data_IF_627540235450
#
_entry.id   IF_627540235450
#
_cell.length_a   1.000
_cell.length_b   1.000
_cell.length_c   1.000
_cell.angle_alpha   90.00
_cell.angle_beta   90.00
_cell.angle_gamma   90.00
#
_symmetry.space_group_name_H-M   'P 1'
#
loop_
_entity.id
_entity.type
_entity.pdbx_description
1 polymer ?
#
# COMPACT_ATOMS: atom_id res chain seq x y z
N UNK A 1 6.93 -6.88 -5.40
CA UNK A 1 6.16 -6.12 -7.11
C UNK A 1 5.35 -4.92 -7.05
N UNK A 2 4.11 -5.13 -6.33
CA UNK A 2 3.25 -3.98 -6.49
C UNK A 2 3.76 -2.68 -6.10
N UNK A 3 4.73 -2.37 -4.90
CA UNK A 3 5.16 -0.99 -4.82
C UNK A 3 5.96 -0.55 -5.86
N UNK A 4 6.73 -1.44 -6.57
CA UNK A 4 7.93 -1.32 -7.57
C UNK A 4 6.85 -0.98 -8.82
N UNK A 5 5.90 -1.28 -9.22
CA UNK A 5 5.00 -1.33 -10.59
C UNK A 5 4.23 0.03 -10.16
N UNK A 6 3.83 0.27 -8.98
CA UNK A 6 2.89 1.59 -8.94
C UNK A 6 3.51 2.52 -8.64
N UNK A 7 4.72 2.45 -8.49
CA UNK A 7 5.76 3.69 -8.23
C UNK A 7 6.32 3.96 -9.87
N UNK A 8 6.64 3.24 -10.45
CA UNK A 8 7.11 3.22 -11.72
C UNK A 8 6.00 3.75 -12.49
N UNK A 9 4.38 3.46 -12.75
CA UNK A 9 3.45 3.75 -13.14
C UNK A 9 2.99 5.27 -12.44
N UNK A 10 3.68 5.24 -11.64
CA UNK A 10 2.95 6.68 -10.97
C UNK A 10 4.35 7.99 -11.36
N UNK A 11 5.41 7.60 -11.53
CA UNK A 11 6.38 8.07 -12.18
C UNK A 11 6.28 8.47 -13.90
N UNK A 12 6.16 7.63 -14.70
CA UNK A 12 5.36 7.70 -15.77
C UNK A 12 3.99 8.89 -15.71
N UNK A 13 3.43 8.71 -14.86
CA UNK A 13 2.13 9.45 -15.06
C UNK A 13 2.33 10.76 -14.74
N UNK A 14 3.35 11.33 -13.75
CA UNK A 14 4.41 12.52 -13.26
C UNK A 14 5.01 13.59 -14.47
N UNK A 15 5.72 12.19 -15.50
CA UNK A 15 6.25 13.29 -16.31
C UNK A 15 5.71 13.42 -17.83
N UNK A 16 4.15 12.16 -17.98
CA UNK A 16 3.61 12.70 -19.11
C UNK A 16 2.37 14.14 -18.40
N UNK A 17 2.37 14.75 -17.71
CA UNK A 17 1.56 15.64 -17.33
C UNK A 17 2.47 17.11 -17.55
N UNK A 18 1.34 17.87 -18.35
CA UNK A 18 2.03 18.98 -18.21
C UNK A 18 2.08 19.76 -17.23
N UNK A 19 1.21 19.96 -16.07
CA UNK A 19 1.36 20.55 -15.22
C UNK A 19 1.83 19.75 -14.03
N UNK A 20 3.05 20.85 -13.07
CA UNK A 20 3.40 19.98 -11.78
C UNK A 20 2.27 19.52 -10.86
N UNK A 21 2.55 17.96 -10.88
CA UNK A 21 1.74 17.41 -10.07
C UNK A 21 1.92 17.68 -8.51
N UNK A 22 1.00 18.62 -8.06
CA UNK A 22 1.14 18.60 -6.73
C UNK A 22 1.10 17.56 -5.71
N UNK A 23 2.23 17.21 -4.59
CA UNK A 23 1.93 16.08 -3.64
C UNK A 23 0.31 16.29 -3.24
N UNK A 24 0.40 15.64 -1.80
CA UNK A 24 -0.58 15.86 -0.98
C UNK A 24 -0.50 16.97 0.22
N UNK A 25 0.94 17.03 0.60
CA UNK A 25 1.33 18.17 1.18
C UNK A 25 1.30 19.35 0.28
N UNK A 26 1.49 19.66 -0.41
CA UNK A 26 1.60 20.88 -1.49
C UNK A 26 0.11 21.42 -1.90
N UNK A 27 -0.82 20.80 -1.28
CA UNK A 27 -2.27 21.32 -1.52
C UNK A 27 -2.63 21.93 -0.40
N UNK A 28 -2.55 23.14 -0.55
CA UNK A 28 -3.34 24.60 -0.10
C UNK A 28 -4.54 24.67 -0.06
N UNK A 29 -5.45 24.01 0.76
CA UNK A 29 -6.88 24.50 1.22
C UNK A 29 -7.82 25.61 1.64
N UNK A 30 -8.30 26.08 0.54
CA UNK A 30 -9.12 27.32 0.89
C UNK A 30 -9.70 27.69 2.49
N UNK A 31 -9.59 29.14 2.68
CA UNK A 31 -10.45 28.91 3.89
C UNK A 31 -10.75 27.95 5.29
N UNK A 32 -12.06 27.86 5.83
CA UNK A 32 -12.24 26.57 7.05
C UNK A 32 -11.39 25.12 6.46
N UNK A 33 -10.86 24.93 5.01
CA UNK A 33 -10.47 23.19 4.81
C UNK A 33 -9.00 23.60 5.11
N UNK A 34 -8.45 24.51 5.64
CA UNK A 34 -7.10 24.44 5.91
C UNK A 34 -6.85 23.64 6.73
N UNK A 35 -7.69 23.38 8.00
CA UNK A 35 -7.98 22.24 8.93
C UNK A 35 -7.80 21.00 8.44
N UNK A 36 -7.71 20.45 7.21
CA UNK A 36 -7.38 19.12 7.00
C UNK A 36 -6.03 19.28 6.14
N UNK A 37 -4.92 19.80 6.19
CA UNK A 37 -3.54 20.42 6.14
C UNK A 37 -3.12 19.83 7.36
N UNK A 38 -3.80 19.63 8.39
CA UNK A 38 -3.27 19.10 9.65
C UNK A 38 -3.96 17.20 9.87
N UNK A 39 -2.72 16.52 10.02
CA UNK A 39 -2.91 15.10 9.60
C UNK A 39 -4.21 14.51 10.92
N UNK A 40 -4.29 14.74 12.11
CA UNK A 40 -5.14 13.99 12.69
C UNK A 40 -6.19 14.24 12.63
N UNK A 41 -6.35 15.91 12.38
CA UNK A 41 -7.81 16.40 12.00
C UNK A 41 -8.38 15.52 11.10
N UNK A 42 -7.71 15.67 9.60
CA UNK A 42 -7.97 15.36 8.16
C UNK A 42 -8.20 13.67 8.25
N UNK A 43 -7.68 13.08 9.33
CA UNK A 43 -7.89 11.51 9.36
C UNK A 43 -8.81 11.25 10.46
N UNK A 44 -9.14 11.91 11.41
CA UNK A 44 -10.44 11.91 12.40
C UNK A 44 -11.56 11.95 11.51
N UNK A 45 -11.88 13.07 10.32
CA UNK A 45 -12.48 13.43 9.52
C UNK A 45 -12.84 12.50 8.81
N UNK A 46 -11.92 11.95 7.64
CA UNK A 46 -12.19 11.10 6.82
C UNK A 46 -12.45 9.49 7.62
N UNK A 47 -11.97 9.16 8.52
CA UNK A 47 -12.61 7.86 9.41
C UNK A 47 -13.69 8.20 9.79
N UNK A 48 -14.30 9.32 10.54
CA UNK A 48 -15.56 9.32 10.48
C UNK A 48 -16.53 8.99 9.78
N UNK A 49 -15.89 9.92 8.45
CA UNK A 49 -17.24 9.72 7.23
C UNK A 49 -17.00 8.37 7.10
N UNK A 50 -15.81 7.41 6.86
CA UNK A 50 -15.73 6.32 6.14
C UNK A 50 -16.39 4.84 7.28
N UNK A 51 -16.03 5.18 8.76
CA UNK A 51 -16.27 4.07 9.45
C UNK A 51 -17.72 4.35 10.22
N UNK A 52 -18.14 5.56 10.02
CA UNK A 52 -19.16 6.19 10.27
C UNK A 52 -20.54 5.62 9.19
N UNK A 53 -20.15 6.03 8.27
CA UNK A 53 -20.80 4.98 6.78
C UNK A 53 -21.22 3.79 6.70
N UNK A 54 -20.30 3.30 6.95
CA UNK A 54 -19.91 1.61 7.24
C UNK A 54 -21.05 1.16 8.63
N UNK A 55 -20.56 1.97 9.64
CA UNK A 55 -21.36 1.64 11.04
C UNK A 55 -23.11 1.84 11.30
N UNK A 56 -23.00 2.89 10.03
CA UNK A 56 -24.58 3.36 10.29
C UNK A 56 -25.66 2.65 9.04
N UNK A 57 -24.68 1.65 7.81
CA UNK A 57 -25.35 0.84 7.68
C UNK A 57 -25.63 -0.35 8.20
N UNK A 58 -24.73 -1.03 9.02
CA UNK A 58 -24.75 -1.81 9.95
C UNK A 58 -26.11 -1.58 10.92
N UNK A 59 -25.67 -0.88 11.86
CA UNK A 59 -26.90 -0.50 12.39
C UNK A 59 -26.75 -0.45 13.75
N UNK A 60 -27.39 0.10 14.90
CA UNK A 60 -27.04 0.03 16.34
C UNK A 60 -27.70 -1.21 16.82
N UNK A 61 -28.64 -1.89 15.92
CA UNK A 61 -29.15 -3.05 16.58
C UNK A 61 -28.78 -4.50 15.96
N UNK A 62 -28.00 -4.28 14.76
CA UNK A 62 -26.94 -4.97 14.58
C UNK A 62 -25.77 -5.85 15.73
N UNK A 63 -24.94 -4.42 15.88
CA UNK A 63 -23.86 -4.12 16.62
C UNK A 63 -24.10 -4.67 18.19
N UNK A 64 -25.31 -4.48 18.43
CA UNK A 64 -25.76 -4.68 19.99
C UNK A 64 -26.02 -6.12 19.66
N UNK A 65 -26.53 -6.76 18.64
CA UNK A 65 -27.04 -8.39 18.40
C UNK A 65 -25.98 -8.75 18.16
N UNK A 66 -24.64 -8.53 17.70
CA UNK A 66 -23.85 -9.23 18.19
C UNK A 66 -22.53 -8.59 18.76
N UNK A 67 -23.16 -8.35 19.84
CA UNK A 67 -22.65 -7.78 21.49
C UNK A 67 -21.47 -7.30 21.02
N UNK A 68 -21.05 -5.87 20.17
CA UNK A 68 -20.15 -4.90 19.53
C UNK A 68 -20.75 -3.44 20.39
N UNK A 69 -21.53 -3.84 20.54
CA UNK A 69 -22.27 -2.23 21.31
C UNK A 69 -23.21 -2.90 22.38
N UNK A 70 -23.21 -2.17 23.49
CA UNK A 70 -24.12 -2.42 24.81
C UNK A 70 -25.51 -1.56 24.57
N UNK A 71 -26.71 -1.91 24.54
CA UNK A 71 -27.76 -1.24 24.22
C UNK A 71 -27.99 -0.27 24.69
N UNK A 72 -27.70 0.38 26.25
CA UNK A 72 -27.41 1.70 27.15
C UNK A 72 -26.03 2.22 26.50
N UNK A 73 -25.63 2.18 25.14
CA UNK A 73 -24.08 2.68 24.67
C UNK A 73 -25.01 3.90 23.60
N UNK A 74 -24.54 5.15 23.79
CA UNK A 74 -24.62 6.05 22.87
C UNK A 74 -24.22 5.64 21.52
N UNK A 75 -24.63 5.66 20.32
CA UNK A 75 -24.53 4.96 18.87
C UNK A 75 -23.41 6.12 18.28
N UNK A 76 -23.74 7.29 18.32
CA UNK A 76 -23.17 8.42 17.83
C UNK A 76 -21.36 8.55 18.49
N UNK A 77 -21.55 8.58 20.35
CA UNK A 77 -20.11 8.41 20.70
C UNK A 77 -19.50 7.16 20.09
N UNK A 78 -20.08 6.03 20.28
CA UNK A 78 -19.62 4.82 19.22
C UNK A 78 -18.67 5.25 17.91
N UNK A 79 -19.64 5.57 17.10
CA UNK A 79 -18.68 5.94 15.70
C UNK A 79 -17.60 6.99 15.97
N UNK A 80 -17.65 8.21 16.60
CA UNK A 80 -16.86 9.35 16.84
C UNK A 80 -15.32 8.24 17.64
N UNK A 81 -15.80 7.39 18.89
CA UNK A 81 -14.93 6.68 19.09
C UNK A 81 -14.07 5.87 18.56
N UNK A 82 -14.96 4.96 17.44
CA UNK A 82 -13.92 3.77 16.81
C UNK A 82 -13.62 4.66 15.78
N UNK A 83 -14.11 5.79 15.01
CA UNK A 83 -13.48 6.45 14.30
C UNK A 83 -11.73 7.62 14.19
N UNK A 84 -11.88 7.73 15.76
CA UNK A 84 -11.03 8.60 16.45
C UNK A 84 -9.82 7.64 16.47
N UNK A 85 -9.52 6.14 17.44
CA UNK A 85 -9.14 5.30 17.15
C UNK A 85 -8.02 5.01 16.19
N UNK A 86 -8.56 5.17 15.17
CA UNK A 86 -7.77 4.76 14.02
C UNK A 86 -6.53 6.22 13.97
N UNK A 87 -6.93 7.18 14.23
CA UNK A 87 -6.32 8.46 14.02
C UNK A 87 -5.03 8.12 15.20
N UNK A 88 -5.33 7.56 16.30
CA UNK A 88 -4.65 7.59 17.64
C UNK A 88 -3.68 6.28 17.41
N UNK A 89 -4.01 5.36 16.89
CA UNK A 89 -3.28 4.36 16.54
C UNK A 89 -1.96 4.60 15.08
N UNK A 90 -3.19 5.00 14.35
CA UNK A 90 -2.04 5.58 13.44
C UNK A 90 -0.90 6.54 13.66
N UNK A 91 -0.83 7.89 14.87
CA UNK A 91 0.34 8.24 15.27
C UNK A 91 0.74 7.56 16.41
N UNK A 92 0.58 6.57 17.13
CA UNK A 92 1.38 5.66 17.45
C UNK A 92 2.68 4.61 16.72
N UNK A 93 2.05 4.47 15.43
CA UNK A 93 2.71 3.71 14.59
C UNK A 93 3.50 4.55 13.77
N UNK A 94 3.24 5.55 13.62
CA UNK A 94 3.96 6.69 13.09
C UNK A 94 5.48 6.88 13.90
N UNK A 95 5.18 7.46 15.41
CA UNK A 95 6.09 7.33 15.85
C UNK A 95 6.81 6.11 16.62
N UNK A 96 6.16 5.06 16.79
CA UNK A 96 6.98 3.62 16.82
C UNK A 96 8.01 3.58 15.61
N UNK A 97 7.50 3.66 14.35
CA UNK A 97 8.26 3.58 13.57
C UNK A 97 9.18 4.50 12.93
N UNK A 98 8.95 5.68 13.21
CA UNK A 98 10.62 6.77 13.30
C UNK A 98 11.81 6.35 14.22
N UNK A 99 11.32 6.15 16.14
CA UNK A 99 12.20 5.68 17.02
C UNK A 99 12.55 4.23 16.38
N UNK A 100 12.04 3.39 15.43
CA UNK A 100 12.60 1.87 15.82
C UNK A 100 13.53 2.27 14.53
N UNK A 101 13.16 3.41 13.34
CA UNK A 101 13.72 3.01 11.81
C UNK A 101 15.36 3.96 12.27
N UNK A 102 15.25 4.95 13.32
CA UNK A 102 16.31 5.60 13.88
C UNK A 102 17.78 4.98 14.25
N UNK A 103 17.42 3.73 15.16
CA UNK A 103 18.04 2.85 16.06
C UNK A 103 18.35 1.94 15.46
N UNK A 104 17.55 1.03 13.97
CA UNK A 104 18.04 0.34 13.49
C UNK A 104 19.08 0.52 12.34
N UNK A 105 18.42 2.07 12.15
CA UNK A 105 20.22 2.61 11.15
C UNK A 105 21.29 2.45 11.06
N UNK A 106 21.06 2.93 12.99
CA UNK A 106 22.57 3.81 13.88
C UNK A 106 23.24 1.94 14.21
N UNK A 107 22.34 0.90 14.31
CA UNK A 107 22.77 -0.18 14.81
C UNK A 107 22.98 -1.33 13.44
N UNK A 108 22.83 -0.68 12.27
CA UNK A 108 22.78 -1.88 11.23
C UNK A 108 24.29 -1.04 10.07
N UNK A 109 24.36 0.10 10.39
CA UNK A 109 25.70 0.63 9.63
C UNK A 109 27.03 -0.45 10.99
N UNK A 110 27.28 -0.72 11.80
CA UNK A 110 28.13 -1.62 12.22
C UNK A 110 28.44 -3.22 12.03
N UNK A 111 27.02 -3.72 11.50
CA UNK A 111 26.77 -4.96 10.60
C UNK A 111 27.77 -4.77 9.25
N UNK A 112 26.85 -3.58 8.65
CA UNK A 112 27.33 -3.11 7.43
C UNK A 112 28.76 -3.16 7.10
N UNK A 113 29.58 -1.89 8.06
CA UNK A 113 30.71 -2.17 7.96
C UNK A 113 31.69 -2.89 8.57
N UNK A 114 31.37 -4.15 8.85
CA UNK A 114 32.30 -4.97 9.59
C UNK A 114 31.77 -6.81 9.18
N UNK A 115 30.34 -6.92 8.56
CA UNK A 115 30.18 -8.26 8.56
C UNK A 115 29.41 -8.55 7.32
N UNK A 116 28.65 -7.52 6.75
CA UNK A 116 28.63 -8.04 5.66
C UNK A 116 28.59 -6.00 4.75
N UNK A 117 29.45 -5.92 3.71
CA UNK A 117 29.74 -4.77 3.23
C UNK A 117 28.65 -4.56 1.84
N UNK A 118 28.05 -3.58 2.12
CA UNK A 118 27.16 -2.80 1.24
C UNK A 118 25.86 -3.71 1.29
N UNK A 119 25.43 -4.36 2.36
CA UNK A 119 23.83 -5.04 3.05
C UNK A 119 22.94 -4.17 3.01
N UNK A 120 21.89 -3.86 2.75
CA UNK A 120 20.83 -3.05 3.67
C UNK A 120 19.78 -3.97 4.21
N UNK A 121 19.30 -3.11 5.30
CA UNK A 121 18.37 -3.62 6.12
C UNK A 121 16.81 -3.97 5.35
N UNK A 122 16.30 -5.38 5.49
CA UNK A 122 14.82 -5.41 4.86
C UNK A 122 14.35 -4.87 6.19
N UNK A 123 13.45 -3.90 5.60
CA UNK A 123 12.55 -3.77 6.77
C UNK A 123 10.44 -3.89 6.50
N UNK A 124 9.75 -3.96 7.65
CA UNK A 124 8.32 -3.55 7.31
C UNK A 124 8.16 -2.66 5.93
N UNK A 125 7.53 -2.68 5.34
CA UNK A 125 6.59 -1.77 4.79
C UNK A 125 6.07 -0.58 5.55
N UNK A 126 5.68 -0.95 6.60
CA UNK A 126 4.93 0.58 7.87
C UNK A 126 5.96 1.67 7.68
N UNK A 127 7.23 1.30 7.45
CA UNK A 127 8.39 2.19 7.50
C UNK A 127 7.92 3.64 7.07
N UNK A 128 7.79 3.06 5.59
CA UNK A 128 7.41 4.15 4.43
C UNK A 128 6.50 5.14 5.43
N UNK A 129 5.53 4.94 6.25
CA UNK A 129 4.52 5.90 7.00
C UNK A 129 5.11 6.96 7.91
N UNK A 130 6.18 6.35 8.18
CA UNK A 130 7.32 7.20 8.94
C UNK A 130 7.79 8.67 7.94
N UNK A 131 7.95 8.59 6.71
CA UNK A 131 8.57 9.29 5.83
C UNK A 131 7.56 9.73 4.08
N UNK A 132 6.77 9.10 4.65
CA UNK A 132 5.55 10.02 3.20
C UNK A 132 4.96 10.96 3.81
N UNK A 133 4.39 11.44 2.82
CA UNK A 133 2.93 12.50 3.06
C UNK A 133 2.73 12.29 4.15
N UNK A 134 2.12 13.34 4.70
CA UNK A 134 0.91 13.23 5.98
C UNK A 134 -0.04 12.46 5.73
N UNK A 135 -0.75 12.81 5.05
CA UNK A 135 -2.69 11.92 4.71
C UNK A 135 -2.48 10.98 3.14
N UNK A 136 -0.96 10.39 3.06
CA UNK A 136 -1.03 9.82 1.93
C UNK A 136 -1.38 8.43 2.27
N UNK A 137 -1.24 7.77 3.83
CA UNK A 137 -1.38 6.93 4.23
C UNK A 137 -2.82 5.92 4.32
N UNK A 138 -3.43 7.28 4.77
CA UNK A 138 -4.98 7.67 5.01
C UNK A 138 -5.53 7.80 3.85
N UNK A 139 -5.21 8.30 2.84
CA UNK A 139 -5.50 8.63 1.42
C UNK A 139 -5.70 6.93 0.99
N UNK A 140 -4.95 6.42 1.18
CA UNK A 140 -4.18 5.24 0.21
C UNK A 140 -5.12 4.03 0.82
N UNK A 141 -5.51 3.92 1.95
CA UNK A 141 -6.23 3.12 2.71
C UNK A 141 -7.70 3.58 2.27
N UNK A 142 -8.38 4.58 2.09
CA UNK A 142 -9.43 5.44 1.63
C UNK A 142 -9.72 4.68 0.17
N UNK A 143 -8.84 4.85 -1.09
CA UNK A 143 -8.74 4.43 -2.34
C UNK A 143 -8.60 3.28 -2.36
N UNK A 144 -7.69 2.47 -1.81
CA UNK A 144 -8.03 0.85 -1.53
C UNK A 144 -8.82 0.09 -1.52
N UNK A 145 -9.65 1.08 -0.10
CA UNK A 145 -11.20 0.15 0.06
C UNK A 145 -11.67 0.72 -0.69
N UNK A 146 -11.80 1.51 -1.73
CA UNK A 146 -13.14 1.97 -2.13
C UNK A 146 -13.23 0.99 -3.71
N UNK A 147 -11.74 0.43 -3.88
CA UNK A 147 -11.25 -0.40 -5.18
C UNK A 147 -11.53 -2.18 -4.75
N UNK A 148 -11.30 -2.29 -3.32
CA UNK A 148 -11.83 -3.37 -3.03
C UNK A 148 -13.01 -3.54 -2.71
N UNK A 149 -14.11 -2.60 -2.46
CA UNK A 149 -15.43 -2.79 -2.17
C UNK A 149 -16.23 -2.90 -3.68
N UNK A 150 -15.86 -2.11 -4.55
CA UNK A 150 -16.27 -2.14 -5.91
C UNK A 150 -15.92 -3.15 -6.46
N UNK A 151 -15.14 -4.43 -6.54
CA UNK A 151 -14.36 -5.45 -6.73
C UNK A 151 -15.54 -6.18 -6.48
N UNK A 152 -15.48 -6.05 -4.78
CA UNK A 152 -16.79 -7.28 -4.21
C UNK A 152 -17.87 -6.89 -4.69
N UNK A 153 -18.16 -5.76 -5.06
CA UNK A 153 -19.84 -5.49 -5.57
C UNK A 153 -20.11 -6.34 -6.68
N UNK A 154 -18.54 -6.04 -7.86
CA UNK A 154 -18.88 -6.77 -8.97
C UNK A 154 -18.94 -8.25 -9.12
N UNK A 155 -18.09 -8.63 -8.13
CA UNK A 155 -17.93 -10.54 -7.73
C UNK A 155 -19.75 -11.11 -7.29
N UNK A 156 -20.13 -10.32 -6.64
CA UNK A 156 -21.46 -10.49 -6.39
C UNK A 156 -22.80 -10.55 -7.33
N UNK A 157 -22.33 -9.34 -8.23
CA UNK A 157 -23.50 -8.95 -9.49
C UNK A 157 -22.54 -10.00 -10.49
N UNK A 158 -22.03 -10.28 -10.58
CA UNK A 158 -21.43 -11.39 -11.85
C UNK A 158 -21.57 -13.02 -10.96
N UNK A 159 -22.20 -13.07 -10.04
CA UNK A 159 -22.62 -14.26 -9.10
C UNK A 159 -21.27 -15.14 -9.54
N UNK A 160 -19.74 -14.72 -8.70
CA UNK A 160 -18.60 -15.42 -8.76
C UNK A 160 -19.23 -16.35 -8.36
N UNK A 161 -18.12 -17.62 -8.14
CA UNK A 161 -18.03 -18.69 -7.38
C UNK A 161 -17.31 -18.35 -6.26
N UNK A 162 -16.37 -17.54 -6.38
CA UNK A 162 -15.90 -16.98 -5.14
C UNK A 162 -15.76 -15.63 -4.82
N UNK A 163 -16.52 -15.43 -3.38
CA UNK A 163 -16.49 -14.18 -3.19
C UNK A 163 -15.15 -14.00 -1.94
N UNK A 164 -14.78 -13.07 -1.76
CA UNK A 164 -13.83 -12.28 -1.39
C UNK A 164 -14.58 -11.46 0.06
N UNK A 165 -14.14 -11.39 0.92
CA UNK A 165 -13.95 -10.88 2.13
C UNK A 165 -13.29 -9.72 2.23
N UNK A 166 -13.12 -8.67 2.06
CA UNK A 166 -12.21 -7.49 2.80
C UNK A 166 -11.70 -7.60 3.89
N UNK A 167 -10.04 -7.93 3.95
CA UNK A 167 -9.55 -8.16 4.95
C UNK A 167 -8.99 -6.67 5.44
N UNK A 168 -8.70 -6.75 6.23
CA UNK A 168 -8.25 -4.72 6.97
C UNK A 168 -6.60 -4.52 6.54
N UNK A 169 -5.91 -5.82 6.90
CA UNK A 169 -4.28 -5.80 6.81
C UNK A 169 -4.09 -5.62 5.11
N UNK A 170 -4.84 -6.47 4.17
CA UNK A 170 -4.37 -5.91 2.64
C UNK A 170 -5.48 -4.75 2.23
N UNK A 171 -6.17 -3.83 2.72
CA UNK A 171 -7.01 -2.90 2.35
C UNK A 171 -5.72 -1.73 3.12
N UNK A 172 -5.30 -1.71 4.07
CA UNK A 172 -5.07 -0.78 4.76
C UNK A 172 -3.17 -0.98 4.65
N UNK A 173 -2.36 -2.23 4.77
CA UNK A 173 -0.81 -1.56 4.61
C UNK A 173 -0.74 -1.38 3.17
N UNK A 174 -0.53 -2.43 2.11
CA UNK A 174 -0.71 -2.77 0.53
C UNK A 174 -0.95 -1.27 0.33
N UNK A 175 -2.17 -0.30 0.59
CA UNK A 175 -2.91 0.87 -0.44
C UNK A 175 -1.95 1.48 0.12
N UNK A 176 -1.79 1.73 1.57
CA UNK A 176 -1.02 2.76 2.12
C UNK A 176 0.18 3.09 1.46
N UNK A 177 0.87 1.82 1.46
CA UNK A 177 2.41 2.14 1.06
C UNK A 177 2.61 2.19 -0.53
N UNK A 178 1.74 1.29 -1.16
CA UNK A 178 1.28 2.21 -2.91
C UNK A 178 0.88 3.58 -3.20
N UNK A 179 0.45 4.36 -1.85
CA UNK A 179 -0.22 5.89 -2.01
C UNK A 179 1.08 6.64 -1.64
N UNK A 180 1.92 6.28 -0.60
CA UNK A 180 3.18 6.84 0.10
C UNK A 180 3.76 6.85 -1.12
N UNK A 181 4.31 5.66 -1.93
CA UNK A 181 5.20 5.99 -2.76
C UNK A 181 4.95 6.68 -4.21
N UNK A 182 3.09 6.54 -4.69
CA UNK A 182 2.63 7.02 -5.82
C UNK A 182 2.95 9.02 -5.70
N UNK A 183 2.61 9.07 -4.47
CA UNK A 183 2.57 10.24 -4.15
C UNK A 183 3.66 10.78 -4.22
N UNK A 184 5.14 10.70 -3.79
CA UNK A 184 6.37 10.96 -4.30
C UNK A 184 6.24 11.08 -5.71
N UNK A 185 5.95 10.08 -6.77
CA UNK A 185 6.71 9.98 -7.79
C UNK A 185 5.67 10.46 -8.71
N UNK A 186 4.14 10.77 -8.30
CA UNK A 186 3.19 11.43 -9.23
C UNK A 186 2.17 12.16 -8.58
N UNK A 187 2.16 12.60 -7.40
CA UNK A 187 1.62 13.60 -6.72
C UNK A 187 0.40 13.17 -6.26
N UNK A 188 -0.61 13.78 -5.67
CA UNK A 188 -2.19 13.29 -5.23
C UNK A 188 -2.76 12.57 -6.01
N UNK A 189 -2.92 12.69 -7.49
CA UNK A 189 -3.56 11.92 -8.27
C UNK A 189 -3.32 10.65 -8.63
N UNK A 190 -2.11 10.54 -8.32
CA UNK A 190 -1.23 8.76 -8.52
C UNK A 190 -1.58 8.38 -7.09
N UNK A 191 -1.69 9.16 -6.02
CA UNK A 191 -1.91 8.26 -4.32
C UNK A 191 -2.83 8.18 -4.26
N UNK A 192 -4.13 8.70 -5.35
CA UNK A 192 -5.40 8.23 -5.08
C UNK A 192 -5.79 7.34 -6.15
N UNK A 193 -5.43 7.35 -7.69
CA UNK A 193 -5.79 6.05 -8.57
C UNK A 193 -4.97 5.11 -8.54
N UNK A 194 -3.82 4.40 -7.62
CA UNK A 194 -2.76 3.56 -7.91
C UNK A 194 -3.25 2.60 -6.83
N UNK A 195 -4.03 3.52 -5.56
CA UNK A 195 -4.88 2.41 -4.15
C UNK A 195 -5.70 2.01 -4.56
N UNK A 196 -6.48 2.50 -5.48
CA UNK A 196 -7.83 2.02 -6.27
C UNK A 196 -7.58 1.05 -7.07
N UNK A 197 -6.93 0.96 -8.03
CA UNK A 197 -6.58 -0.06 -9.13
C UNK A 197 -5.77 -1.34 -8.10
N UNK A 198 -5.01 -1.15 -7.32
CA UNK A 198 -4.45 -1.56 -6.41
C UNK A 198 -5.54 -2.74 -5.87
N UNK A 199 -6.25 -1.82 -4.83
CA UNK A 199 -7.57 -3.01 -4.36
C UNK A 199 -8.24 -3.50 -5.33
N UNK A 200 -8.51 -2.95 -6.18
CA UNK A 200 -9.49 -3.84 -7.57
C UNK A 200 -8.44 -4.96 -8.01
N UNK A 201 -7.10 -4.79 -7.89
CA UNK A 201 -6.39 -6.45 -8.66
C UNK A 201 -5.98 -7.32 -7.16
N UNK A 202 -6.56 -6.97 -5.98
CA UNK A 202 -6.22 -8.01 -4.77
C UNK A 202 -7.50 -8.65 -4.87
N UNK A 203 -8.72 -7.92 -4.64
CA UNK A 203 -9.85 -8.59 -4.95
C UNK A 203 -9.72 -9.75 -5.65
N UNK A 204 -10.01 -9.55 -7.21
CA UNK A 204 -10.21 -10.11 -8.35
C UNK A 204 -9.16 -10.84 -8.53
N UNK A 205 -7.68 -11.25 -7.84
CA UNK A 205 -6.71 -11.68 -8.04
C UNK A 205 -6.72 -12.44 -6.78
N UNK A 206 -7.00 -12.35 -5.95
CA UNK A 206 -7.31 -13.33 -4.68
C UNK A 206 -8.74 -14.15 -4.71
N UNK A 207 -9.92 -13.98 -5.49
CA UNK A 207 -10.77 -14.54 -6.15
C UNK A 207 -10.51 -15.76 -6.89
N UNK A 208 -9.64 -15.35 -8.18
CA UNK A 208 -8.83 -16.12 -9.12
C UNK A 208 -8.40 -17.63 -8.35
N UNK A 209 -7.44 -16.52 -7.78
CA UNK A 209 -6.60 -17.55 -7.44
C UNK A 209 -7.11 -18.65 -6.13
N UNK A 210 -7.52 -18.16 -5.50
CA UNK A 210 -8.41 -18.76 -4.29
C UNK A 210 -9.11 -20.37 -5.06
N UNK A 211 -10.12 -19.71 -5.77
CA UNK A 211 -10.78 -20.62 -6.44
C UNK A 211 -10.12 -21.65 -7.14
N UNK A 212 -9.19 -21.19 -8.26
CA UNK A 212 -7.90 -22.12 -9.19
C UNK A 212 -7.31 -22.83 -8.24
N UNK A 213 -6.59 -22.70 -6.96
CA UNK A 213 -6.23 -23.60 -6.44
C UNK A 213 -6.92 -24.44 -5.08
N UNK A 214 -8.42 -24.37 -5.21
CA UNK A 214 -9.11 -24.81 -4.00
C UNK A 214 -8.85 -23.88 -3.04
N UNK A 215 -8.24 -23.48 -2.62
CA UNK A 215 -8.28 -22.70 -1.52
C UNK A 215 -9.94 -22.22 -0.77
N UNK A 216 -10.26 -21.82 -1.83
CA UNK A 216 -11.74 -20.78 -1.65
C UNK A 216 -12.43 -21.63 0.07
N UNK A 217 -12.25 -23.07 -0.54
CA UNK A 217 -13.06 -23.89 0.68
C UNK A 217 -12.53 -23.52 2.22
N UNK A 218 -11.53 -22.84 1.82
CA UNK A 218 -10.68 -23.22 3.64
C UNK A 218 -10.89 -22.06 4.05
N UNK A 219 -11.65 -20.72 3.23
CA UNK A 219 -11.72 -19.62 4.06
C UNK A 219 -10.61 -18.68 3.91
N UNK A 220 -9.46 -18.86 3.45
CA UNK A 220 -8.23 -17.84 3.76
C UNK A 220 -7.72 -17.94 2.74
N UNK A 221 -6.81 -16.90 2.18
CA UNK A 221 -6.16 -16.29 0.74
C UNK A 221 -5.12 -15.05 1.87
N UNK A 222 -3.78 -15.12 1.22
CA UNK A 222 -3.60 -13.60 1.68
C UNK A 222 -3.49 -12.52 1.49
N UNK A 223 -4.58 -12.53 0.30
CA UNK A 223 -5.14 -10.62 0.15
C UNK A 223 -3.87 -9.83 -0.70
N UNK A 224 -2.83 -9.43 0.02
CA UNK A 224 -1.50 -8.79 -0.36
C UNK A 224 -1.27 -8.56 -1.78
N UNK A 225 -0.92 -7.41 -2.34
CA UNK A 225 -1.24 -7.13 -4.12
C UNK A 225 -0.08 -8.54 -5.09
N UNK A 226 1.19 -8.71 -4.08
CA UNK A 226 1.92 -9.47 -4.94
C UNK A 226 1.41 -10.69 -4.71
N UNK A 227 0.57 -11.64 -3.93
CA UNK A 227 0.06 -12.71 -3.84
C UNK A 227 -0.89 -12.50 -4.56
N UNK A 228 -1.90 -11.54 -4.81
CA UNK A 228 -2.96 -11.21 -5.32
C UNK A 228 -2.77 -11.53 -7.27
N UNK A 229 -1.70 -10.85 -7.19
CA UNK A 229 -1.71 -10.31 -8.91
C UNK A 229 -0.23 -10.91 -9.83
N UNK A 230 0.72 -11.36 -8.75
CA UNK A 230 2.02 -11.56 -9.01
C UNK A 230 2.00 -12.90 -9.10
N UNK A 231 1.76 -13.64 -7.86
CA UNK A 231 1.52 -15.00 -7.61
C UNK A 231 0.56 -16.12 -8.36
N UNK A 232 -0.58 -15.57 -8.94
CA UNK A 232 -1.28 -16.48 -9.13
C UNK A 232 -1.01 -16.66 -10.95
N UNK A 233 -0.07 -15.53 -11.57
CA UNK A 233 0.39 -15.99 -12.72
C UNK A 233 1.32 -16.71 -12.25
N UNK A 234 2.57 -16.80 -11.48
CA UNK A 234 3.12 -17.83 -11.66
C UNK A 234 2.86 -19.65 -10.75
N UNK A 235 1.87 -19.31 -10.42
CA UNK A 235 0.62 -20.57 -10.47
C UNK A 235 0.14 -21.38 -11.69
N UNK A 236 -0.51 -19.87 -12.43
CA UNK A 236 -0.87 -20.65 -13.98
C UNK A 236 0.39 -21.75 -14.34
N UNK A 237 1.71 -20.54 -14.94
CA UNK A 237 2.74 -20.94 -14.87
C UNK A 237 3.16 -22.23 -14.78
N UNK A 238 3.20 -22.14 -13.81
CA UNK A 238 3.80 -23.74 -13.05
C UNK A 238 2.80 -24.88 -12.59
N UNK A 239 1.34 -24.53 -13.28
CA UNK A 239 0.39 -25.52 -13.05
C UNK A 239 0.53 -26.10 -14.57
N UNK A 240 0.75 -25.58 -15.38
CA UNK A 240 0.47 -25.85 -17.02
C UNK A 240 2.12 -26.43 -17.68
N UNK A 241 2.96 -25.86 -17.13
CA UNK A 241 4.36 -26.50 -17.54
C UNK A 241 4.84 -26.87 -16.24
N UNK A 242 4.42 -27.13 -15.19
CA UNK A 242 4.91 -28.27 -14.39
C UNK A 242 7.05 -27.89 -13.90
N UNK A 243 7.87 -28.65 -14.29
CA UNK A 243 9.04 -28.24 -13.60
C UNK A 243 9.91 -27.05 -14.46
N UNK A 244 9.25 -27.10 -16.01
CA UNK A 244 9.78 -26.62 -16.92
C UNK A 244 9.10 -25.19 -16.33
N UNK A 245 7.61 -25.16 -15.79
CA UNK A 245 7.61 -23.55 -15.79
C UNK A 245 8.19 -22.86 -14.27
N UNK A 246 8.68 -23.82 -13.19
CA UNK A 246 9.30 -23.61 -12.29
C UNK A 246 10.71 -23.20 -12.98
N UNK A 247 11.37 -23.78 -13.30
CA UNK A 247 12.31 -23.24 -14.12
C UNK A 247 12.92 -22.17 -14.58
N UNK A 248 11.68 -21.56 -15.59
CA UNK A 248 11.29 -20.21 -15.83
C UNK A 248 11.09 -19.34 -15.36
N UNK A 249 9.88 -19.52 -13.64
CA UNK A 249 10.14 -18.30 -12.76
C UNK A 249 11.67 -18.23 -12.22
N UNK A 250 12.21 -19.48 -11.94
CA UNK A 250 13.62 -18.89 -11.03
C UNK A 250 14.09 -18.51 -11.86
N UNK A 251 14.45 -18.74 -13.09
CA UNK A 251 15.67 -17.75 -13.81
C UNK A 251 14.83 -16.57 -14.23
N UNK A 252 13.63 -15.87 -14.23
CA UNK A 252 13.36 -14.76 -14.41
C UNK A 252 13.59 -14.23 -12.84
N UNK A 253 13.31 -14.54 -11.85
CA UNK A 253 13.37 -13.89 -10.55
C UNK A 253 15.10 -13.52 -10.85
N UNK A 254 16.11 -14.48 -10.78
CA UNK A 254 17.35 -14.11 -10.60
C UNK A 254 17.81 -13.26 -12.19
N UNK A 255 16.96 -12.95 -12.95
CA UNK A 255 17.62 -12.17 -14.13
C UNK A 255 17.09 -10.95 -14.03
N UNK A 256 16.15 -10.04 -12.96
CA UNK A 256 15.72 -8.86 -12.81
C UNK A 256 16.85 -8.32 -12.15
N UNK A 257 17.60 -8.40 -10.98
CA UNK A 257 18.76 -7.68 -10.41
C UNK A 257 19.72 -7.77 -11.15
N UNK A 258 20.30 -8.80 -12.32
CA UNK A 258 21.15 -8.63 -13.29
C UNK A 258 20.30 -7.70 -14.24
N UNK A 259 19.51 -7.61 -14.74
CA UNK A 259 18.89 -6.46 -15.70
C UNK A 259 19.22 -5.14 -14.63
N UNK A 260 18.53 -5.14 -13.84
CA UNK A 260 18.72 -4.15 -13.39
C UNK A 260 20.20 -3.09 -12.99
N UNK A 261 21.02 -3.77 -12.36
CA UNK A 261 22.33 -3.93 -12.66
C UNK A 261 22.90 -3.45 -13.85
N UNK A 262 22.52 -3.98 -15.06
CA UNK A 262 23.36 -3.88 -16.25
C UNK A 262 22.55 -2.20 -17.15
N UNK A 263 21.43 -2.24 -16.56
CA UNK A 263 20.84 -1.03 -16.80
C UNK A 263 21.18 0.30 -16.31
N UNK A 264 21.65 -0.03 -14.93
CA UNK A 264 22.47 1.11 -13.80
C UNK A 264 23.70 1.05 -13.24
N UNK A 265 24.47 0.11 -14.49
CA UNK A 265 25.77 -0.49 -13.73
C UNK A 265 27.05 0.95 -12.93
N UNK A 266 26.46 2.22 -13.35
CA UNK A 266 27.16 3.24 -12.88
C UNK A 266 26.52 3.78 -10.95
N UNK A 267 25.07 3.57 -11.08
CA UNK A 267 24.27 4.23 -10.19
C UNK A 267 23.98 3.15 -9.05
N UNK A 268 23.74 1.57 -9.26
CA UNK A 268 23.27 0.24 -8.86
C UNK A 268 23.50 0.35 -7.91
N UNK A 269 25.06 0.39 -7.03
CA UNK A 269 25.24 -0.11 -5.83
C UNK A 269 25.52 1.75 -4.92
N UNK A 270 25.65 2.57 -5.81
CA UNK A 270 25.02 4.24 -5.02
C UNK A 270 24.02 4.26 -4.71
N UNK A 271 23.16 3.84 -4.70
CA UNK A 271 21.62 3.84 -4.57
C UNK A 271 21.40 3.28 -3.21
N UNK A 272 22.19 2.47 -2.53
CA UNK A 272 22.43 2.00 -1.54
C UNK A 272 23.26 2.36 -0.73
N UNK A 273 24.75 2.97 -1.06
CA UNK A 273 25.81 3.92 -0.54
C UNK A 273 25.67 5.19 -0.24
N UNK A 274 25.70 5.29 -1.42
CA UNK A 274 25.60 7.05 -1.91
C UNK A 274 24.68 7.38 -2.44
N UNK A 275 23.62 8.13 -1.51
CA UNK A 275 22.11 8.32 -2.48
C UNK A 275 22.52 9.98 -3.28
N UNK A 276 24.07 10.48 -2.55
CA UNK A 276 23.57 12.07 -3.00
C UNK A 276 24.49 12.09 -4.23
N UNK A 277 25.55 11.43 -4.71
CA UNK A 277 26.17 10.89 -5.46
C UNK A 277 25.38 10.21 -6.37
N UNK A 278 24.59 9.35 -6.33
CA UNK A 278 23.70 8.93 -7.51
C UNK A 278 22.92 9.71 -7.83
N UNK A 279 22.08 10.75 -7.06
CA UNK A 279 21.19 11.84 -7.72
C UNK A 279 22.04 12.56 -8.78
N UNK A 280 23.29 12.83 -8.26
CA UNK A 280 24.40 13.74 -9.14
C UNK A 280 24.38 13.08 -10.95
N UNK A 281 24.97 11.47 -10.14
CA UNK A 281 25.21 10.58 -12.11
C UNK A 281 24.13 10.51 -12.91
N UNK A 282 22.76 10.53 -12.05
CA UNK A 282 21.12 10.39 -12.56
C UNK A 282 20.91 11.69 -13.10
N UNK A 283 21.50 12.84 -12.81
CA UNK A 283 21.03 14.40 -13.26
C UNK A 283 21.70 14.14 -14.62
N UNK A 284 23.30 14.02 -14.36
CA UNK A 284 24.69 14.28 -15.28
C UNK A 284 23.93 13.35 -16.88
N UNK A 285 22.75 12.32 -16.62
CA UNK A 285 22.71 11.71 -17.70
C UNK A 285 21.59 11.80 -18.16
N UNK A 286 20.75 12.43 -17.12
CA UNK A 286 19.14 13.27 -17.52
C UNK A 286 18.91 14.59 -18.88
N UNK A 287 20.41 15.33 -18.33
CA UNK A 287 20.62 16.58 -19.15
C UNK A 287 21.61 16.22 -20.27
N UNK A 288 21.93 14.92 -20.90
CA UNK A 288 22.62 14.45 -21.93
C UNK A 288 21.40 14.05 -22.99
#
# INVERSE_FOLDING_TARGET
FGIGLFTWLAEKMGKKSKKESKRLDDINLPGWLKIFNENMVATAVLMTLFFGVILMILGKDYLVSQEFLKESSNFFFYIMTTSFHFGVYLAILQLGVRTFVTELTNSFQGISSRLLPGAVPGVDCAVAFGFGSKNAVTIGFLFGALGQFLAILLLILLKSPTLVVAGFVPVFFDNAVIAVYADNKGGAKAAMLFPFLSGLGQVFGSAFIAGFVGLAQYGGYLGMWDWAVVWPIFTVVMKYLSYFGLILIVVGLLAIPQIQYHLKKDTYFLETEDWEECKRVRAEKAGK
#
